data_IF_933773324244
#
_entry.id   IF_933773324244
#
_cell.length_a   1.000
_cell.length_b   1.000
_cell.length_c   1.000
_cell.angle_alpha   90.00
_cell.angle_beta   90.00
_cell.angle_gamma   90.00
#
_symmetry.space_group_name_H-M   'P 1'
#
loop_
_entity.id
_entity.type
_entity.pdbx_description
1 polymer ?
#
# COMPACT_ATOMS: atom_id res chain seq x y z
N UNK A 1 38.06 -34.49 -47.44
CA UNK A 1 37.93 -32.97 -48.35
C UNK A 1 36.13 -32.61 -48.36
N UNK A 2 35.32 -31.70 -47.48
CA UNK A 2 35.93 -30.45 -47.03
C UNK A 2 34.49 -30.18 -46.36
N UNK A 3 35.05 -29.36 -45.07
CA UNK A 3 33.71 -28.79 -44.20
C UNK A 3 33.62 -27.40 -44.80
N UNK A 4 32.59 -26.86 -44.64
CA UNK A 4 32.40 -25.57 -44.67
C UNK A 4 31.63 -25.25 -43.43
N UNK A 5 32.30 -25.09 -42.56
CA UNK A 5 31.57 -24.02 -40.66
C UNK A 5 31.62 -23.04 -41.23
N UNK A 6 30.47 -22.16 -41.62
CA UNK A 6 30.81 -20.78 -41.61
C UNK A 6 30.17 -20.19 -39.52
N UNK A 7 31.01 -20.00 -39.10
CA UNK A 7 31.15 -19.00 -37.63
C UNK A 7 30.60 -17.31 -38.29
N UNK A 8 28.94 -17.76 -37.82
CA UNK A 8 28.25 -16.15 -37.83
C UNK A 8 28.96 -15.85 -35.77
N UNK A 9 29.35 -14.46 -35.89
CA UNK A 9 29.46 -14.26 -34.58
C UNK A 9 28.36 -13.21 -34.48
N UNK A 10 27.66 -13.35 -33.90
CA UNK A 10 26.26 -12.59 -33.16
C UNK A 10 27.12 -11.21 -32.57
N UNK A 11 26.96 -9.92 -32.71
CA UNK A 11 27.45 -8.90 -31.75
C UNK A 11 26.87 -8.97 -30.11
N UNK A 12 27.51 -8.68 -29.19
CA UNK A 12 27.01 -8.92 -28.00
C UNK A 12 26.02 -7.77 -27.36
N UNK A 13 24.64 -7.77 -27.30
CA UNK A 13 23.42 -6.95 -27.40
C UNK A 13 23.35 -7.29 -25.90
N UNK A 14 24.41 -7.32 -25.11
CA UNK A 14 23.97 -7.69 -23.52
C UNK A 14 24.03 -6.56 -22.35
N UNK A 15 24.83 -5.21 -23.20
CA UNK A 15 25.34 -4.25 -22.60
C UNK A 15 25.02 -3.20 -23.02
N UNK A 16 23.98 -2.72 -24.04
CA UNK A 16 22.45 -2.41 -24.85
C UNK A 16 21.69 -1.99 -23.46
N UNK A 17 21.08 -3.25 -22.73
CA UNK A 17 19.94 -3.13 -22.15
C UNK A 17 20.16 -2.39 -20.62
N UNK A 18 21.89 -2.95 -19.79
CA UNK A 18 22.18 -2.58 -18.26
C UNK A 18 21.94 -0.90 -18.44
N UNK A 19 22.30 -0.42 -20.06
CA UNK A 19 22.53 1.44 -20.12
C UNK A 19 21.33 2.01 -20.24
N UNK A 20 20.41 1.24 -20.56
CA UNK A 20 18.90 2.02 -20.29
C UNK A 20 18.53 2.00 -18.79
N UNK A 21 18.63 0.68 -18.70
CA UNK A 21 18.37 0.52 -16.69
C UNK A 21 18.81 1.44 -16.23
N UNK A 22 19.79 2.12 -16.06
CA UNK A 22 20.33 2.94 -15.28
C UNK A 22 20.41 4.40 -15.43
N UNK A 23 19.72 4.35 -16.82
CA UNK A 23 19.16 5.65 -17.18
C UNK A 23 17.87 5.85 -16.77
N UNK A 24 16.74 5.13 -16.53
CA UNK A 24 15.65 5.25 -16.32
C UNK A 24 15.48 5.43 -14.74
N UNK A 25 16.50 5.10 -13.50
CA UNK A 25 16.71 5.19 -12.86
C UNK A 25 17.05 6.68 -12.12
N UNK A 26 18.35 7.52 -12.91
CA UNK A 26 18.46 8.90 -12.64
C UNK A 26 17.76 9.68 -13.11
N UNK A 27 16.55 9.54 -14.33
CA UNK A 27 15.41 10.60 -14.69
C UNK A 27 14.17 10.41 -13.55
N UNK A 28 14.07 9.27 -12.96
CA UNK A 28 13.12 8.64 -11.67
C UNK A 28 13.65 9.54 -10.40
N UNK A 29 14.50 9.78 -10.26
CA UNK A 29 15.04 10.47 -8.71
C UNK A 29 15.39 11.86 -9.20
N UNK A 30 15.72 11.82 -10.04
CA UNK A 30 15.25 13.81 -10.56
C UNK A 30 14.45 14.26 -10.61
N UNK A 31 13.06 13.38 -10.82
CA UNK A 31 11.71 13.78 -11.27
C UNK A 31 11.29 14.12 -9.64
N UNK A 32 11.52 12.65 -8.76
CA UNK A 32 11.03 12.89 -7.42
C UNK A 32 11.38 13.97 -6.48
N UNK A 33 12.56 13.85 -6.76
CA UNK A 33 13.19 15.65 -6.19
C UNK A 33 12.65 16.85 -6.49
N UNK A 34 11.78 17.45 -8.08
CA UNK A 34 11.36 18.14 -8.33
C UNK A 34 9.80 18.24 -8.29
N UNK A 35 9.43 16.82 -8.00
CA UNK A 35 7.90 17.17 -7.44
C UNK A 35 7.59 17.23 -6.20
N UNK A 36 8.45 16.78 -5.62
CA UNK A 36 8.67 17.08 -3.48
C UNK A 36 9.07 18.91 -3.66
N UNK A 37 9.57 19.57 -4.50
CA UNK A 37 10.00 21.18 -5.02
C UNK A 37 8.52 21.64 -4.35
N UNK A 38 8.73 22.80 -3.41
CA UNK A 38 7.38 23.72 -3.46
C UNK A 38 6.95 24.42 -5.01
N UNK A 39 8.22 24.63 -5.71
CA UNK A 39 7.76 25.06 -7.16
C UNK A 39 7.13 24.62 -7.66
N UNK A 40 7.36 23.33 -7.40
CA UNK A 40 6.52 21.94 -9.06
C UNK A 40 5.33 22.71 -9.21
N UNK A 41 4.19 23.14 -8.22
CA UNK A 41 3.19 23.43 -8.34
C UNK A 41 2.78 24.67 -9.28
N UNK A 42 3.68 25.49 -9.53
CA UNK A 42 3.93 26.54 -10.39
C UNK A 42 4.35 26.07 -11.63
N UNK A 43 5.15 25.39 -11.82
CA UNK A 43 5.86 24.53 -12.83
C UNK A 43 4.51 23.70 -13.36
N UNK A 44 3.66 22.99 -12.55
CA UNK A 44 2.61 22.26 -13.24
C UNK A 44 1.20 23.45 -13.81
N UNK A 45 0.89 24.08 -13.23
CA UNK A 45 -0.05 24.91 -13.52
C UNK A 45 1.10 26.04 -14.84
N UNK A 46 1.94 25.99 -14.99
CA UNK A 46 2.52 26.41 -16.12
C UNK A 46 2.85 25.26 -17.30
N UNK A 47 2.79 23.88 -17.39
CA UNK A 47 2.24 23.30 -18.14
C UNK A 47 0.88 22.95 -18.28
N UNK A 48 -0.06 23.18 -17.81
CA UNK A 48 -1.28 23.24 -17.52
C UNK A 48 -1.49 24.65 -18.63
N UNK A 49 -1.04 25.47 -18.25
CA UNK A 49 -0.97 26.44 -19.61
C UNK A 49 -1.07 26.31 -21.01
N UNK A 50 0.44 25.70 -20.82
CA UNK A 50 0.74 25.92 -22.39
C UNK A 50 -0.01 24.40 -23.17
N UNK A 51 -0.35 23.11 -21.83
CA UNK A 51 -0.92 22.20 -22.56
C UNK A 51 -2.72 22.73 -22.91
N UNK A 52 -3.18 23.85 -21.84
CA UNK A 52 -4.54 24.44 -22.28
C UNK A 52 -4.48 24.55 -23.98
N UNK A 53 -3.38 26.09 -24.18
CA UNK A 53 -2.90 26.61 -25.24
C UNK A 53 -3.65 25.81 -26.65
N UNK A 54 -2.79 24.65 -26.15
CA UNK A 54 -2.69 23.27 -27.63
C UNK A 54 -4.27 22.89 -27.83
N UNK A 55 -4.71 22.52 -26.62
CA UNK A 55 -6.26 22.16 -26.17
C UNK A 55 -6.82 23.20 -27.19
N UNK A 56 -6.80 24.59 -26.76
CA UNK A 56 -7.39 25.22 -27.12
C UNK A 56 -7.23 25.63 -28.84
N UNK A 57 -6.23 25.28 -29.75
CA UNK A 57 -6.23 25.30 -31.32
C UNK A 57 -7.06 24.33 -31.40
N UNK A 58 -7.59 23.58 -30.74
CA UNK A 58 -8.54 21.99 -31.39
C UNK A 58 -9.94 22.05 -31.25
N UNK A 59 -10.72 23.77 -30.36
CA UNK A 59 -11.73 23.50 -30.16
C UNK A 59 -12.60 23.72 -31.26
N UNK A 60 -12.53 23.68 -32.46
CA UNK A 60 -13.86 23.47 -33.67
C UNK A 60 -13.43 21.79 -33.90
N UNK A 61 -12.84 21.02 -33.44
CA UNK A 61 -12.88 19.81 -33.48
C UNK A 61 -13.73 19.11 -32.32
N UNK A 62 -14.51 18.49 -31.76
CA UNK A 62 -14.59 18.20 -30.35
C UNK A 62 -14.27 16.92 -30.52
N UNK A 63 -13.91 16.03 -31.07
CA UNK A 63 -13.34 14.43 -30.96
C UNK A 63 -11.97 14.56 -30.61
N UNK A 64 -10.91 15.81 -31.32
CA UNK A 64 -9.73 16.01 -30.88
C UNK A 64 -9.82 16.61 -29.63
N UNK A 65 -10.39 17.47 -29.39
CA UNK A 65 -10.82 17.96 -28.18
C UNK A 65 -10.49 17.08 -26.86
N UNK A 66 -11.59 16.26 -27.18
CA UNK A 66 -11.81 15.34 -26.39
C UNK A 66 -10.35 14.51 -25.74
N UNK A 67 -10.58 13.64 -26.87
CA UNK A 67 -8.61 13.15 -26.43
C UNK A 67 -7.77 13.78 -26.05
N UNK A 68 -7.21 14.94 -26.57
CA UNK A 68 -6.49 15.84 -26.31
C UNK A 68 -6.51 15.82 -24.44
N UNK A 69 -8.15 16.34 -23.96
CA UNK A 69 -8.35 16.12 -22.29
C UNK A 69 -7.77 14.86 -21.88
N UNK A 70 -8.48 14.25 -22.27
CA UNK A 70 -8.27 12.46 -21.98
C UNK A 70 -6.93 12.34 -21.70
N UNK A 71 -5.94 12.72 -22.88
CA UNK A 71 -4.47 12.94 -22.89
C UNK A 71 -3.45 13.13 -21.71
N UNK A 72 -4.50 14.63 -21.52
CA UNK A 72 -3.74 15.35 -19.95
C UNK A 72 -4.26 14.87 -18.79
N UNK A 73 -5.04 14.27 -18.65
CA UNK A 73 -5.27 13.71 -17.34
C UNK A 73 -6.73 14.41 -16.93
N UNK A 74 -7.19 13.76 -15.64
CA UNK A 74 -8.59 14.47 -14.83
C UNK A 74 -7.76 15.36 -13.55
N UNK A 75 -6.68 15.81 -13.32
CA UNK A 75 -6.24 16.33 -12.69
C UNK A 75 -6.38 18.39 -13.64
N UNK A 76 -5.58 18.19 -14.60
CA UNK A 76 -5.88 19.29 -15.68
C UNK A 76 -6.82 19.75 -16.14
N UNK A 77 -8.13 18.74 -16.56
CA UNK A 77 -9.23 19.16 -16.85
C UNK A 77 -9.87 19.85 -15.68
N UNK A 78 -10.07 19.67 -14.57
CA UNK A 78 -10.19 20.24 -13.24
C UNK A 78 -9.61 21.64 -13.60
N UNK A 79 -8.63 21.78 -12.86
CA UNK A 79 -7.89 22.95 -13.11
C UNK A 79 -7.99 23.79 -14.36
N UNK A 80 -8.11 23.44 -15.62
CA UNK A 80 -8.36 24.53 -16.83
C UNK A 80 -9.60 24.38 -17.04
N UNK A 81 -10.37 23.15 -17.17
CA UNK A 81 -11.30 23.37 -17.65
C UNK A 81 -12.83 23.10 -17.19
N UNK A 82 -13.08 23.51 -15.70
CA UNK A 82 -13.75 23.17 -14.79
C UNK A 82 -15.56 22.99 -15.29
N UNK A 83 -15.48 24.29 -15.71
CA UNK A 83 -17.23 24.47 -16.89
C UNK A 83 -17.49 23.66 -18.00
N UNK A 84 -16.45 23.02 -18.98
CA UNK A 84 -16.37 22.06 -19.56
C UNK A 84 -16.91 21.04 -19.28
N UNK A 85 -18.52 20.23 -19.52
CA UNK A 85 -18.78 19.23 -19.18
C UNK A 85 -17.81 18.14 -20.01
N UNK A 86 -17.28 17.44 -19.32
CA UNK A 86 -16.69 16.35 -19.65
C UNK A 86 -17.62 15.12 -20.20
N UNK A 87 -17.37 15.81 -21.93
CA UNK A 87 -18.21 14.64 -22.93
C UNK A 87 -17.44 13.49 -23.22
N UNK A 88 -16.85 12.63 -22.25
CA UNK A 88 -15.82 11.42 -22.47
C UNK A 88 -17.23 9.97 -22.92
N UNK A 89 -18.37 10.43 -23.00
CA UNK A 89 -19.27 9.87 -23.60
C UNK A 89 -18.86 9.91 -25.17
N UNK A 90 -18.22 10.82 -26.32
CA UNK A 90 -17.89 10.78 -27.54
C UNK A 90 -16.74 10.30 -27.39
N UNK A 91 -15.76 9.75 -26.46
CA UNK A 91 -14.84 8.79 -26.59
C UNK A 91 -15.36 7.28 -26.67
N UNK A 92 -16.38 6.95 -26.37
CA UNK A 92 -17.26 5.97 -26.52
C UNK A 92 -17.83 5.66 -27.78
N UNK A 93 -17.80 3.82 -28.09
CA UNK A 93 -19.18 3.65 -28.89
C UNK A 93 -20.77 4.12 -28.69
N UNK A 94 -21.43 4.52 -29.61
CA UNK A 94 -21.17 4.70 -30.71
C UNK A 94 -20.61 5.75 -31.59
N UNK A 95 -20.52 6.68 -30.64
CA UNK A 95 -20.25 8.29 -30.93
C UNK A 95 -18.76 8.07 -31.92
N UNK A 96 -17.59 7.24 -31.17
CA UNK A 96 -16.01 7.08 -31.67
C UNK A 96 -16.09 5.88 -31.70
N UNK A 97 -15.89 5.46 -32.50
CA UNK A 97 -14.94 3.34 -33.18
C UNK A 97 -13.93 3.77 -32.26
N UNK A 98 -13.71 2.52 -31.25
CA UNK A 98 -12.21 2.47 -31.00
C UNK A 98 -11.02 2.70 -31.63
N UNK A 99 -11.00 2.08 -33.36
CA UNK A 99 -10.08 2.46 -34.42
C UNK A 99 -9.85 3.97 -34.80
N UNK A 100 -10.92 5.00 -34.46
CA UNK A 100 -10.94 6.25 -34.86
C UNK A 100 -10.09 6.50 -33.82
N UNK A 101 -10.23 6.48 -32.56
CA UNK A 101 -9.78 7.19 -31.26
C UNK A 101 -8.48 6.36 -31.20
N UNK A 102 -8.48 5.41 -31.36
CA UNK A 102 -6.83 5.38 -31.56
C UNK A 102 -5.76 5.59 -32.15
N UNK A 103 -6.41 6.24 -33.74
CA UNK A 103 -5.63 6.89 -34.97
C UNK A 103 -5.70 8.34 -34.33
N UNK A 104 -6.55 8.64 -34.01
CA UNK A 104 -6.46 10.75 -33.02
C UNK A 104 -5.34 10.15 -32.27
N UNK A 105 -5.14 9.70 -31.22
CA UNK A 105 -4.23 9.56 -29.83
C UNK A 105 -2.96 9.67 -30.65
N UNK A 106 -2.80 8.68 -31.81
CA UNK A 106 -1.45 8.32 -32.59
C UNK A 106 -0.82 9.88 -33.01
N UNK A 107 -2.27 10.29 -33.68
CA UNK A 107 -1.62 11.84 -34.43
C UNK A 107 -1.76 13.05 -33.54
N UNK A 108 -1.83 13.01 -32.33
CA UNK A 108 -2.29 14.06 -31.71
C UNK A 108 -1.66 14.25 -30.36
N UNK A 109 -1.06 13.50 -30.03
CA UNK A 109 -0.19 12.72 -29.13
C UNK A 109 1.26 13.26 -29.07
N UNK A 110 1.85 13.09 -30.43
CA UNK A 110 3.65 14.02 -30.79
C UNK A 110 3.07 14.58 -30.89
N UNK A 111 2.03 15.32 -31.75
CA UNK A 111 1.87 17.24 -31.67
C UNK A 111 2.11 17.68 -30.46
N UNK A 112 1.02 17.43 -29.06
CA UNK A 112 0.97 18.05 -27.47
C UNK A 112 2.35 17.83 -27.40
N UNK A 113 3.17 16.77 -27.03
CA UNK A 113 4.64 16.57 -26.94
C UNK A 113 5.44 17.83 -27.28
N UNK A 114 5.43 17.77 -28.93
CA UNK A 114 6.31 18.45 -29.33
C UNK A 114 5.83 19.97 -28.98
N UNK A 115 4.44 20.64 -28.82
CA UNK A 115 4.55 21.84 -28.56
C UNK A 115 4.58 21.80 -27.00
N UNK A 116 5.04 21.11 -26.04
CA UNK A 116 4.82 21.70 -24.97
C UNK A 116 6.20 21.57 -24.72
N UNK A 117 7.23 20.48 -25.51
CA UNK A 117 8.85 20.19 -25.66
C UNK A 117 9.25 22.20 -26.14
N UNK A 118 8.87 22.52 -27.11
CA UNK A 118 9.45 23.80 -27.38
C UNK A 118 9.05 24.85 -26.37
N UNK A 119 8.07 24.74 -25.39
CA UNK A 119 7.73 26.13 -24.29
C UNK A 119 8.39 25.74 -23.29
N UNK A 120 8.30 24.48 -22.79
CA UNK A 120 9.12 24.54 -21.64
C UNK A 120 10.65 24.58 -21.66
N UNK A 121 11.10 24.67 -22.42
CA UNK A 121 12.69 24.55 -23.02
C UNK A 121 12.75 26.45 -22.55
N UNK A 122 11.50 27.60 -22.74
CA UNK A 122 12.05 28.48 -23.08
C UNK A 122 11.76 28.82 -21.48
N UNK A 123 11.20 28.95 -20.90
CA UNK A 123 10.49 29.97 -19.44
C UNK A 123 10.79 29.34 -18.29
N UNK A 124 11.30 28.32 -17.85
CA UNK A 124 11.54 27.91 -16.09
C UNK A 124 12.94 28.13 -15.69
N UNK A 125 13.39 28.58 -14.70
CA UNK A 125 15.01 27.64 -14.24
C UNK A 125 14.50 26.50 -13.29
N UNK A 126 13.77 26.55 -13.26
CA UNK A 126 13.56 25.17 -12.45
C UNK A 126 13.15 24.01 -13.39
N UNK A 127 12.66 23.94 -14.53
CA UNK A 127 12.77 23.29 -15.72
C UNK A 127 14.31 23.21 -16.70
N UNK A 128 14.53 24.35 -16.53
CA UNK A 128 16.43 24.94 -16.97
C UNK A 128 17.40 23.85 -15.99
N UNK A 129 17.17 24.31 -14.60
CA UNK A 129 18.08 22.92 -13.71
C UNK A 129 17.89 21.34 -13.61
N UNK A 130 16.60 21.20 -13.70
CA UNK A 130 15.93 19.56 -14.24
C UNK A 130 16.92 19.60 -15.41
N UNK A 131 16.52 19.89 -16.71
CA UNK A 131 17.43 19.75 -18.21
C UNK A 131 18.78 19.68 -17.90
N UNK A 132 19.32 20.46 -17.18
CA UNK A 132 20.63 20.64 -16.66
C UNK A 132 21.34 20.02 -15.91
N UNK A 133 20.61 19.32 -14.72
CA UNK A 133 20.55 17.77 -14.32
C UNK A 133 20.58 16.73 -14.58
N UNK A 134 19.53 16.60 -15.71
CA UNK A 134 19.25 15.42 -16.29
C UNK A 134 20.54 15.39 -17.45
N UNK A 135 21.05 16.53 -18.06
CA UNK A 135 21.96 16.27 -19.16
C UNK A 135 22.90 16.11 -18.54
N UNK A 136 23.65 16.99 -16.98
CA UNK A 136 24.68 16.22 -16.25
C UNK A 136 25.00 14.68 -15.94
N UNK A 137 23.86 14.08 -15.73
CA UNK A 137 23.47 12.81 -14.91
C UNK A 137 23.45 11.71 -16.39
N UNK A 138 23.25 12.42 -17.78
CA UNK A 138 23.68 11.87 -18.98
C UNK A 138 25.26 12.19 -19.26
N UNK A 139 25.75 12.88 -19.53
CA UNK A 139 27.59 13.42 -19.83
C UNK A 139 27.71 12.78 -19.23
N UNK A 140 27.91 12.61 -17.33
CA UNK A 140 28.62 11.86 -16.43
C UNK A 140 28.66 10.30 -17.03
N UNK A 141 27.55 9.56 -17.19
CA UNK A 141 27.27 8.51 -17.85
C UNK A 141 27.61 7.68 -19.11
N UNK A 142 27.37 8.40 -20.06
CA UNK A 142 27.69 7.91 -21.83
C UNK A 142 28.46 9.42 -22.61
N UNK A 143 29.25 8.68 -22.89
CA UNK A 143 30.00 9.69 -24.66
C UNK A 143 29.78 8.63 -25.72
N UNK A 144 27.93 9.19 -26.37
CA UNK A 144 27.58 8.66 -27.10
C UNK A 144 26.57 9.69 -28.15
N UNK A 145 26.43 10.04 -28.97
CA UNK A 145 25.59 10.35 -30.52
C UNK A 145 24.31 11.30 -29.92
N UNK A 146 24.82 12.51 -29.40
CA UNK A 146 24.36 13.55 -30.32
C UNK A 146 22.81 14.18 -30.99
N UNK A 147 21.30 13.46 -30.77
CA UNK A 147 20.75 13.90 -30.97
C UNK A 147 19.36 13.42 -30.86
N UNK A 148 19.15 13.33 -29.90
CA UNK A 148 18.29 13.49 -28.84
C UNK A 148 17.57 14.42 -27.68
N UNK A 149 17.25 15.38 -28.07
CA UNK A 149 16.80 16.38 -26.75
C UNK A 149 16.05 15.83 -25.80
N UNK A 150 16.54 16.73 -24.64
CA UNK A 150 16.36 15.92 -22.53
C UNK A 150 14.82 16.48 -22.68
N UNK A 151 14.12 17.27 -23.75
CA UNK A 151 12.88 17.55 -23.77
C UNK A 151 12.05 16.37 -24.13
N UNK A 152 12.43 16.01 -25.17
CA UNK A 152 11.86 14.38 -25.84
C UNK A 152 11.87 13.39 -24.72
N UNK A 153 12.63 13.54 -23.86
CA UNK A 153 12.68 12.25 -22.98
C UNK A 153 11.67 12.15 -21.66
N UNK A 154 11.92 13.93 -21.26
CA UNK A 154 10.70 14.43 -20.19
C UNK A 154 9.29 13.93 -20.90
N UNK A 155 9.39 14.97 -21.76
CA UNK A 155 7.70 14.64 -22.49
C UNK A 155 7.33 13.07 -23.07
N UNK A 156 8.13 11.83 -23.08
CA UNK A 156 7.66 10.66 -23.22
C UNK A 156 7.38 9.92 -21.98
N UNK A 157 7.83 10.55 -20.52
CA UNK A 157 7.66 9.76 -19.15
C UNK A 157 6.65 10.52 -18.34
N UNK A 158 6.16 12.24 -18.84
CA UNK A 158 5.14 12.42 -18.61
C UNK A 158 3.66 12.13 -19.03
N UNK A 159 4.08 11.59 -20.20
CA UNK A 159 2.72 11.00 -20.81
C UNK A 159 2.59 10.05 -20.98
N UNK A 160 3.84 8.96 -20.42
CA UNK A 160 3.62 7.28 -19.52
C UNK A 160 2.41 8.06 -18.03
N UNK A 161 3.37 9.07 -17.57
CA UNK A 161 2.42 9.32 -16.06
C UNK A 161 1.00 9.71 -16.17
N UNK A 162 0.55 9.81 -17.22
CA UNK A 162 -0.82 10.38 -17.59
C UNK A 162 -1.82 9.61 -18.54
N UNK A 163 -1.13 8.18 -18.95
CA UNK A 163 -1.79 7.06 -19.63
C UNK A 163 -1.60 5.65 -18.75
N UNK A 164 -2.51 5.31 -18.36
CA UNK A 164 -2.39 3.22 -18.36
C UNK A 164 -3.66 3.00 -19.52
N UNK A 165 -3.76 2.08 -19.69
CA UNK A 165 -2.23 1.17 -20.13
C UNK A 165 -2.82 0.36 -21.91
N UNK A 166 -1.18 1.00 -22.46
CA UNK A 166 -1.80 0.35 -24.16
C UNK A 166 -0.84 -0.01 -24.63
N UNK A 167 0.65 0.02 -24.30
CA UNK A 167 1.39 -0.90 -24.47
C UNK A 167 2.72 -1.46 -23.29
N UNK A 168 1.67 -2.50 -22.57
CA UNK A 168 2.63 -3.43 -21.07
C UNK A 168 3.52 -4.23 -21.86
N UNK A 169 4.53 -3.56 -22.17
CA UNK A 169 6.28 -4.10 -22.39
C UNK A 169 6.30 -5.27 -21.27
N UNK A 170 6.02 -6.70 -21.29
CA UNK A 170 5.92 -7.47 -20.07
C UNK A 170 7.32 -7.51 -19.74
N UNK A 171 8.79 -7.09 -20.55
CA UNK A 171 9.94 -7.02 -19.82
C UNK A 171 9.97 -5.59 -19.22
N UNK A 172 9.22 -4.59 -19.56
CA UNK A 172 9.76 -3.43 -18.62
C UNK A 172 8.69 -3.29 -16.89
N UNK A 173 7.34 -4.31 -16.99
CA UNK A 173 6.79 -4.85 -16.11
C UNK A 173 7.81 -5.74 -15.18
N UNK A 174 8.43 -6.97 -15.52
CA UNK A 174 9.14 -7.76 -14.95
C UNK A 174 10.47 -6.51 -14.09
N UNK A 175 11.08 -6.21 -15.12
CA UNK A 175 12.26 -5.20 -14.47
C UNK A 175 11.33 -4.35 -13.43
N UNK A 176 10.30 -3.56 -13.47
CA UNK A 176 10.03 -3.08 -12.79
C UNK A 176 9.54 -3.85 -11.57
N UNK A 177 9.02 -4.89 -11.50
CA UNK A 177 8.61 -5.54 -10.27
C UNK A 177 10.25 -6.16 -9.60
N UNK A 178 11.10 -6.75 -10.71
CA UNK A 178 12.42 -7.16 -9.94
C UNK A 178 12.91 -5.72 -8.89
N UNK A 179 12.81 -4.54 -9.70
CA UNK A 179 13.19 -3.46 -8.98
C UNK A 179 12.76 -3.05 -7.44
N UNK A 180 11.35 -3.47 -7.41
CA UNK A 180 10.45 -3.09 -6.33
C UNK A 180 10.50 -4.25 -5.51
N UNK A 181 11.07 -5.69 -5.85
CA UNK A 181 11.45 -6.58 -5.12
C UNK A 181 12.43 -6.28 -4.37
N UNK A 182 13.62 -5.68 -5.04
CA UNK A 182 15.21 -5.26 -4.37
C UNK A 182 15.07 -4.14 -3.38
N UNK A 183 14.03 -2.95 -3.62
CA UNK A 183 13.59 -2.04 -2.58
C UNK A 183 13.14 -2.66 -1.46
N UNK A 184 12.00 -3.83 -1.30
CA UNK A 184 11.04 -4.35 -0.03
C UNK A 184 12.27 -4.92 0.38
N UNK A 185 13.12 -6.10 -0.28
CA UNK A 185 14.47 -6.32 0.55
C UNK A 185 15.10 -5.35 1.31
N UNK A 186 15.45 -4.22 0.97
CA UNK A 186 16.36 -3.30 1.56
C UNK A 186 15.05 -2.71 2.88
N UNK A 187 13.76 -2.79 3.01
CA UNK A 187 13.14 -2.21 3.96
C UNK A 187 13.33 -2.79 5.01
N UNK A 188 13.54 -4.25 5.23
CA UNK A 188 13.73 -4.90 5.68
C UNK A 188 14.46 -4.43 7.23
N UNK A 189 13.74 -4.67 8.36
CA UNK A 189 14.51 -3.89 9.75
C UNK A 189 14.34 -2.56 9.73
N UNK A 190 13.57 -2.20 8.65
CA UNK A 190 13.53 -0.15 8.99
C UNK A 190 12.33 0.46 9.04
N UNK A 191 12.17 1.41 9.78
CA UNK A 191 10.94 2.09 10.30
C UNK A 191 10.73 2.84 8.66
N UNK A 192 9.56 2.38 8.38
CA UNK A 192 9.01 3.78 7.18
C UNK A 192 8.30 4.87 7.32
N UNK A 193 8.68 5.69 6.35
CA UNK A 193 7.84 6.99 5.72
C UNK A 193 6.59 6.89 5.87
N UNK A 194 5.51 7.79 6.21
CA UNK A 194 3.87 7.14 5.64
C UNK A 194 3.70 7.40 4.49
N UNK A 195 4.68 7.92 3.20
CA UNK A 195 4.01 8.39 1.64
C UNK A 195 4.85 6.35 1.23
N UNK A 196 5.92 6.02 1.65
CA UNK A 196 6.30 4.58 1.47
C UNK A 196 5.76 2.93 2.15
N UNK A 197 5.22 3.46 2.98
CA UNK A 197 3.87 2.54 3.97
C UNK A 197 3.18 2.77 3.26
N UNK A 198 2.23 3.73 2.28
CA UNK A 198 1.08 3.77 1.58
C UNK A 198 1.36 2.44 0.54
N UNK A 199 2.83 2.82 -0.05
CA UNK A 199 2.94 2.30 -1.46
C UNK A 199 3.29 0.61 -0.99
N UNK A 200 3.96 0.20 0.05
CA UNK A 200 4.15 -1.05 0.52
C UNK A 200 2.77 -1.47 0.58
N UNK A 201 2.22 -1.42 1.83
CA UNK A 201 0.45 -1.74 1.77
C UNK A 201 -0.65 -1.87 0.69
N UNK A 202 -0.10 -1.30 -0.49
CA UNK A 202 -0.98 -1.26 -1.51
C UNK A 202 -0.01 -2.53 -2.24
N UNK A 203 0.76 -2.34 -2.49
CA UNK A 203 1.65 -3.28 -3.50
C UNK A 203 0.86 -4.50 -2.65
N UNK A 204 1.41 -5.05 -0.93
CA UNK A 204 1.00 -6.23 -0.50
C UNK A 204 -0.04 -6.72 -0.60
N UNK A 205 -1.41 -5.96 -0.17
CA UNK A 205 -2.54 -6.38 -0.22
C UNK A 205 -3.71 -5.91 -1.24
N UNK A 206 -3.18 -4.77 -1.92
CA UNK A 206 -4.32 -4.56 -2.92
C UNK A 206 -4.18 -5.59 -3.98
N UNK A 207 -5.19 -6.06 -4.36
CA UNK A 207 -4.91 -6.80 -5.78
C UNK A 207 -6.44 -6.82 -6.15
N UNK A 208 -5.87 -6.50 -7.73
CA UNK A 208 -7.04 -6.26 -8.64
C UNK A 208 -8.32 -7.10 -9.23
N UNK A 209 -7.55 -8.57 -8.88
CA UNK A 209 -8.94 -9.54 -9.03
C UNK A 209 -9.52 -9.66 -7.67
N UNK A 210 -9.34 -9.66 -6.29
CA UNK A 210 -9.85 -9.67 -5.51
C UNK A 210 -10.61 -8.68 -5.28
N UNK A 211 -10.32 -7.22 -5.72
CA UNK A 211 -10.99 -5.98 -5.87
C UNK A 211 -12.37 -6.33 -6.58
N UNK A 212 -12.04 -7.16 -8.14
CA UNK A 212 -13.14 -7.41 -8.91
C UNK A 212 -14.27 -8.77 -8.09
N UNK A 213 -13.62 -9.41 -7.34
CA UNK A 213 -14.42 -10.11 -6.68
C UNK A 213 -15.36 -9.59 -5.33
N UNK A 214 -14.76 -9.11 -4.85
CA UNK A 214 -15.61 -7.89 -4.37
C UNK A 214 -16.64 -7.18 -4.51
N UNK A 215 -16.09 -6.37 -5.85
CA UNK A 215 -17.07 -5.21 -6.29
C UNK A 215 -18.12 -6.27 -6.68
N UNK A 216 -18.49 -7.38 -7.30
CA UNK A 216 -19.10 -8.50 -7.86
C UNK A 216 -20.18 -8.99 -6.59
N UNK A 217 -19.16 -9.36 -5.79
CA UNK A 217 -20.01 -10.08 -4.24
C UNK A 217 -20.66 -9.29 -3.52
N UNK A 218 -20.41 -8.02 -3.44
CA UNK A 218 -20.67 -7.24 -2.94
C UNK A 218 -22.24 -6.54 -3.73
N UNK A 219 -22.24 -6.05 -4.92
CA UNK A 219 -23.65 -6.08 -5.58
C UNK A 219 -24.29 -7.77 -5.28
N UNK A 220 -23.44 -8.69 -5.96
CA UNK A 220 -24.26 -9.65 -5.44
C UNK A 220 -25.35 -10.03 -4.12
N UNK A 221 -24.79 -9.52 -2.94
CA UNK A 221 -24.80 -9.68 -1.69
C UNK A 221 -26.21 -8.85 -1.25
N UNK A 222 -25.98 -7.37 -1.73
CA UNK A 222 -26.83 -6.11 -2.03
C UNK A 222 -28.01 -6.73 -2.35
N UNK A 223 -28.08 -7.33 -3.81
CA UNK A 223 -29.87 -8.17 -3.85
C UNK A 223 -30.00 -8.75 -3.35
N UNK A 224 -29.40 -10.12 -2.99
CA UNK A 224 -29.96 -10.93 -2.08
C UNK A 224 -30.23 -10.72 -1.03
N UNK A 225 -29.59 -9.68 -0.20
CA UNK A 225 -30.58 -9.34 1.36
C UNK A 225 -31.74 -8.05 1.31
N UNK A 226 -31.95 -7.52 -0.28
CA UNK A 226 -32.72 -6.36 -0.62
C UNK A 226 -32.23 -5.28 -0.30
N UNK A 227 -31.14 -4.78 -0.05
CA UNK A 227 -30.32 -3.38 0.51
C UNK A 227 -30.50 -2.60 -0.16
N UNK A 228 -30.60 -1.26 0.10
CA UNK A 228 -30.71 0.18 -0.80
C UNK A 228 -29.40 0.30 -1.51
N UNK A 229 -28.52 -0.17 -0.29
CA UNK A 229 -27.03 0.71 -0.66
C UNK A 229 -26.06 -0.61 -0.09
N UNK A 230 -25.13 -0.78 -1.01
CA UNK A 230 -24.14 -1.91 -0.32
C UNK A 230 -23.03 -1.77 0.75
N UNK A 231 -23.05 -0.52 1.12
CA UNK A 231 -22.20 -0.24 2.51
C UNK A 231 -23.80 -0.20 4.00
N UNK A 232 -25.16 -0.29 3.84
CA UNK A 232 -25.94 -0.31 4.61
C UNK A 232 -26.96 -1.61 5.01
N UNK A 233 -26.41 -2.12 6.26
CA UNK A 233 -26.60 -3.46 6.65
C UNK A 233 -28.16 -3.38 7.39
N UNK A 234 -28.65 -4.16 7.81
CA UNK A 234 -29.63 -4.08 9.04
C UNK A 234 -28.89 -3.78 9.99
N UNK A 235 -27.50 -4.54 10.46
CA UNK A 235 -26.59 -4.51 11.65
C UNK A 235 -25.89 -2.93 11.87
N UNK A 236 -26.45 -2.01 10.82
CA UNK A 236 -25.70 -0.85 10.91
C UNK A 236 -25.61 -0.19 12.35
N UNK A 237 -26.62 0.16 13.40
CA UNK A 237 -26.77 0.64 14.28
C UNK A 237 -25.91 -0.06 15.20
N UNK A 238 -25.69 -1.45 15.16
CA UNK A 238 -24.96 -2.23 16.17
C UNK A 238 -23.79 -2.34 15.98
N UNK A 239 -23.51 -2.25 15.24
CA UNK A 239 -21.80 -2.03 14.29
C UNK A 239 -21.60 -0.54 14.66
N UNK A 240 -21.97 0.38 14.60
CA UNK A 240 -21.61 1.62 15.06
C UNK A 240 -21.55 1.88 16.83
N UNK A 241 -22.70 1.23 17.28
CA UNK A 241 -22.15 1.06 18.82
C UNK A 241 -21.12 0.53 18.78
N UNK A 242 -21.11 -0.74 18.38
CA UNK A 242 -19.84 -1.50 18.99
C UNK A 242 -18.46 -0.92 18.38
N UNK A 243 -18.17 -0.05 17.51
CA UNK A 243 -16.89 0.62 17.16
C UNK A 243 -16.86 1.81 17.68
N UNK A 244 -18.04 2.45 18.19
CA UNK A 244 -18.04 3.52 19.37
C UNK A 244 -17.58 3.19 20.90
N UNK A 245 -17.73 1.94 21.32
CA UNK A 245 -17.65 1.22 22.67
C UNK A 245 -16.37 0.84 22.46
N UNK A 246 -16.11 0.10 21.10
CA UNK A 246 -14.67 -0.40 21.32
C UNK A 246 -13.26 1.00 21.20
N UNK A 247 -13.51 1.59 20.60
CA UNK A 247 -13.13 3.01 20.42
C UNK A 247 -12.78 3.55 21.48
N UNK A 248 -14.01 3.89 22.86
CA UNK A 248 -13.60 4.66 23.68
C UNK A 248 -12.85 3.42 24.84
N UNK A 249 -13.46 2.39 25.06
CA UNK A 249 -12.79 1.37 25.94
C UNK A 249 -11.58 0.79 25.54
N UNK A 250 -11.53 0.20 24.40
CA UNK A 250 -9.84 -0.30 24.54
C UNK A 250 -8.77 0.39 23.23
N UNK A 251 -9.56 1.67 22.55
CA UNK A 251 -8.73 2.12 21.89
C UNK A 251 -8.60 3.69 21.94
N UNK A 252 -9.00 4.30 23.27
CA UNK A 252 -9.09 5.57 23.69
C UNK A 252 -8.13 6.49 22.82
N UNK A 253 -7.22 6.13 22.10
CA UNK A 253 -6.19 7.07 21.04
C UNK A 253 -6.91 7.72 20.07
N UNK A 254 -7.70 6.64 19.59
CA UNK A 254 -8.48 7.06 17.98
C UNK A 254 -10.26 7.28 18.80
N UNK A 255 -10.78 7.51 19.54
CA UNK A 255 -12.05 7.88 20.43
C UNK A 255 -12.22 9.24 19.78
N UNK A 256 -11.25 10.20 19.78
CA UNK A 256 -11.67 11.39 19.44
C UNK A 256 -11.98 11.88 17.92
N UNK A 257 -11.73 10.96 16.99
CA UNK A 257 -11.91 11.13 15.73
C UNK A 257 -12.87 10.48 15.02
N UNK A 258 -13.91 11.74 15.00
CA UNK A 258 -16.04 10.91 14.47
C UNK A 258 -15.24 10.00 13.12
N UNK A 259 -14.57 11.10 12.60
CA UNK A 259 -14.22 10.15 11.02
C UNK A 259 -13.53 9.26 10.78
N UNK A 260 -12.80 8.51 11.66
CA UNK A 260 -12.09 7.41 12.13
C UNK A 260 -13.21 6.56 12.59
N UNK A 261 -13.78 6.93 12.76
CA UNK A 261 -15.19 5.60 13.70
C UNK A 261 -16.26 5.59 12.69
N UNK A 262 -16.30 6.66 11.74
CA UNK A 262 -17.10 6.06 11.00
C UNK A 262 -16.75 5.53 9.86
N UNK A 263 -15.84 5.76 9.34
CA UNK A 263 -14.92 4.96 8.21
C UNK A 263 -15.01 4.15 8.68
N UNK A 264 -14.66 2.93 9.71
CA UNK A 264 -14.28 2.22 10.40
C UNK A 264 -16.23 1.44 10.82
N UNK A 265 -16.68 2.42 11.09
CA UNK A 265 -18.15 1.60 10.69
C UNK A 265 -18.49 1.02 9.42
N UNK A 266 -18.48 1.84 8.46
CA UNK A 266 -18.64 2.15 6.79
C UNK A 266 -18.30 0.58 6.60
N UNK A 267 -16.55 0.60 6.58
CA UNK A 267 -15.78 -0.73 6.22
C UNK A 267 -16.58 -1.97 6.97
N UNK A 268 -16.63 -2.10 8.34
CA UNK A 268 -16.84 -3.44 8.72
C UNK A 268 -18.36 -3.49 8.35
N UNK A 269 -19.71 -2.62 7.88
CA UNK A 269 -20.55 -2.50 7.61
C UNK A 269 -20.74 -3.42 6.17
N UNK A 270 -20.06 -2.68 5.23
CA UNK A 270 -19.59 -3.45 4.08
C UNK A 270 -19.00 -4.50 4.46
N UNK A 271 -17.91 -5.71 4.85
CA UNK A 271 -17.79 -6.40 5.60
C UNK A 271 -18.73 -7.88 5.57
N UNK A 272 -19.80 -7.23 6.59
CA UNK A 272 -20.76 -7.94 7.14
C UNK A 272 -21.11 -8.04 5.79
N UNK A 273 -22.34 -7.17 4.96
CA UNK A 273 -22.59 -7.80 3.75
C UNK A 273 -21.68 -8.37 2.90
N UNK A 274 -20.61 -8.90 2.66
CA UNK A 274 -19.85 -9.36 2.21
C UNK A 274 -19.44 -10.87 2.48
N UNK A 275 -19.56 -10.84 3.86
CA UNK A 275 -19.79 -12.03 4.32
C UNK A 275 -20.62 -12.56 5.62
N UNK A 276 -21.64 -12.23 6.10
CA UNK A 276 -22.45 -12.08 7.01
C UNK A 276 -22.04 -12.51 8.47
N UNK A 277 -20.34 -11.78 8.88
CA UNK A 277 -19.46 -11.88 9.94
C UNK A 277 -19.32 -10.71 10.42
N UNK A 278 -19.60 -10.70 12.06
CA UNK A 278 -19.42 -9.49 12.38
C UNK A 278 -18.38 -9.96 13.82
N UNK A 279 -17.66 -9.03 14.07
CA UNK A 279 -16.50 -9.19 15.94
C UNK A 279 -16.30 -8.13 16.19
N UNK A 280 -15.77 -7.75 17.35
CA UNK A 280 -15.45 -7.04 18.00
C UNK A 280 -14.24 -6.58 17.58
N UNK A 281 -13.08 -7.64 17.27
CA UNK A 281 -11.61 -8.19 16.92
C UNK A 281 -11.79 -7.36 15.75
N UNK A 282 -12.77 -7.17 14.60
CA UNK A 282 -12.49 -6.58 13.37
C UNK A 282 -12.34 -4.99 13.15
N UNK A 283 -13.05 -4.27 14.27
CA UNK A 283 -12.74 -3.29 14.80
C UNK A 283 -11.09 -3.17 14.99
N UNK A 284 -10.28 -3.64 15.71
CA UNK A 284 -9.21 -3.71 15.63
C UNK A 284 -8.25 -3.87 14.63
N UNK A 285 -8.37 -4.61 13.95
CA UNK A 285 -7.76 -4.89 12.45
C UNK A 285 -8.50 -3.96 11.54
N UNK A 286 -9.40 -3.39 11.17
CA UNK A 286 -9.93 -2.16 10.42
C UNK A 286 -9.38 -0.97 10.61
N UNK A 287 -9.35 -0.42 12.22
CA UNK A 287 -8.39 0.65 12.55
C UNK A 287 -6.59 1.13 11.86
N UNK A 288 -5.74 0.66 11.63
CA UNK A 288 -4.81 0.29 10.87
C UNK A 288 -4.91 0.53 9.50
N UNK A 289 -6.31 0.17 8.57
CA UNK A 289 -6.04 0.31 7.37
C UNK A 289 -6.96 1.47 6.67
N UNK A 290 -7.84 1.79 7.82
CA UNK A 290 -8.71 3.13 7.75
C UNK A 290 -7.39 4.61 7.82
N UNK A 291 -6.88 4.37 8.91
CA UNK A 291 -5.51 5.56 8.97
C UNK A 291 -4.40 5.17 8.24
N UNK A 292 -4.59 4.57 7.45
CA UNK A 292 -3.65 4.40 6.37
C UNK A 292 -3.91 4.90 4.95
N UNK A 293 -5.07 4.90 4.74
CA UNK A 293 -5.43 4.97 3.40
C UNK A 293 -6.43 5.98 3.34
N UNK A 294 -6.48 7.63 3.83
CA UNK A 294 -7.55 8.53 4.03
C UNK A 294 -7.83 8.86 3.38
N UNK A 295 -7.04 8.70 1.85
CA UNK A 295 -7.91 9.27 0.47
C UNK A 295 -8.81 8.56 -0.01
N UNK A 296 -8.97 7.09 0.42
CA UNK A 296 -9.82 6.08 -0.21
C UNK A 296 -11.21 6.14 0.82
N UNK A 297 -12.42 5.74 0.15
CA UNK A 297 -13.38 5.96 0.80
C UNK A 297 -13.71 4.76 1.13
N UNK A 298 -14.84 4.59 2.85
CA UNK A 298 -14.80 3.87 3.03
C UNK A 298 -16.12 3.45 2.69
N UNK A 299 -16.96 3.62 1.62
CA UNK A 299 -18.06 3.07 1.51
C UNK A 299 -17.41 2.45 0.20
N UNK A 300 -16.30 2.89 -0.05
CA UNK A 300 -15.82 1.96 -1.59
C UNK A 300 -15.70 1.04 -1.86
N UNK A 301 -15.60 0.19 -2.43
CA UNK A 301 -14.74 -1.60 -2.63
C UNK A 301 -13.23 -1.73 -2.35
N UNK A 302 -13.19 -0.57 -2.80
CA UNK A 302 -10.92 -0.82 -2.58
C UNK A 302 -10.54 -0.48 -1.33
N UNK A 303 -10.86 -0.07 -0.15
CA UNK A 303 -10.85 -0.35 1.10
C UNK A 303 -11.46 -1.65 1.63
N UNK A 304 -12.30 -2.16 1.66
CA UNK A 304 -13.29 -3.30 1.81
C UNK A 304 -12.49 -4.77 1.20
N UNK A 305 -11.53 -4.74 -0.01
CA UNK A 305 -10.90 -5.47 -1.04
C UNK A 305 -9.68 -5.73 0.10
N UNK A 306 -8.67 -4.56 0.45
CA UNK A 306 -7.59 -4.51 1.68
C UNK A 306 -7.63 -5.11 2.19
N UNK A 307 -9.33 -4.61 3.46
CA UNK A 307 -9.15 -5.02 4.55
C UNK A 307 -9.72 -6.38 4.64
N UNK A 308 -10.30 -7.10 3.59
CA UNK A 308 -10.79 -8.75 2.97
C UNK A 308 -9.49 -9.63 2.70
N UNK A 309 -8.49 -8.96 2.21
CA UNK A 309 -7.08 -9.42 1.77
C UNK A 309 -6.19 -9.81 3.15
N UNK A 310 -6.09 -9.13 3.59
CA UNK A 310 -5.72 -9.10 5.12
C UNK A 310 -5.97 -9.43 5.74
N UNK A 311 -7.65 -9.99 6.00
CA UNK A 311 -8.12 -10.83 7.11
C UNK A 311 -8.21 -12.27 6.28
N UNK A 312 -8.44 -12.49 5.33
CA UNK A 312 -8.37 -13.80 4.83
C UNK A 312 -7.08 -14.49 4.90
N UNK A 313 -5.74 -14.07 3.98
CA UNK A 313 -4.61 -14.24 3.63
C UNK A 313 -3.18 -14.16 4.44
N UNK A 314 -3.59 -12.77 5.43
CA UNK A 314 -2.27 -12.65 6.55
C UNK A 314 -2.52 -12.70 7.93
N UNK A 315 -3.58 -12.56 8.40
CA UNK A 315 -3.51 -12.52 9.07
C UNK A 315 -4.06 -13.67 10.31
N UNK A 316 -3.92 -13.95 11.65
CA UNK A 316 -4.45 -15.23 11.83
C UNK A 316 -6.26 -15.16 12.15
N UNK A 317 -7.04 -15.36 11.53
CA UNK A 317 -8.37 -14.97 11.52
C UNK A 317 -8.99 -15.61 12.72
N UNK A 318 -9.36 -14.36 13.73
CA UNK A 318 -10.08 -13.80 14.94
C UNK A 318 -11.00 -15.30 15.36
N UNK A 319 -11.51 -15.56 14.29
CA UNK A 319 -13.14 -16.43 14.96
C UNK A 319 -12.45 -17.81 14.44
N UNK A 320 -11.19 -18.47 13.59
CA UNK A 320 -11.26 -19.39 13.37
C UNK A 320 -9.81 -20.59 14.04
N UNK A 321 -9.99 -20.21 15.36
CA UNK A 321 -9.37 -20.94 15.67
C UNK A 321 -7.44 -20.86 15.63
N UNK A 322 -7.42 -19.95 14.44
CA UNK A 322 -5.71 -19.83 13.84
C UNK A 322 -4.96 -18.84 14.91
N UNK A 323 -5.75 -18.32 15.60
CA UNK A 323 -5.17 -17.50 17.29
C UNK A 323 -4.18 -18.65 17.80
N UNK A 324 -5.53 -19.51 18.26
CA UNK A 324 -5.31 -20.20 19.76
C UNK A 324 -3.86 -21.17 18.92
N UNK A 325 -3.57 -21.59 17.51
CA UNK A 325 -3.16 -22.73 17.02
C UNK A 325 -1.38 -21.65 16.97
N UNK A 326 -1.89 -20.25 16.61
CA UNK A 326 -0.08 -19.41 16.57
C UNK A 326 0.35 -19.57 18.18
N UNK A 327 -0.75 -19.08 19.02
CA UNK A 327 -0.20 -19.11 20.51
C UNK A 327 0.18 -20.33 21.19
N UNK A 328 0.03 -21.26 20.37
CA UNK A 328 0.31 -22.54 20.82
C UNK A 328 2.17 -22.78 20.15
N UNK A 329 2.12 -22.39 19.01
CA UNK A 329 3.52 -22.24 18.00
C UNK A 329 3.92 -21.48 18.84
N UNK A 330 4.08 -20.38 19.27
CA UNK A 330 4.95 -18.95 19.59
C UNK A 330 5.17 -19.59 21.30
N UNK A 331 4.34 -20.35 22.02
CA UNK A 331 4.64 -20.99 23.20
C UNK A 331 5.78 -22.01 23.03
N UNK A 332 5.78 -22.87 22.35
CA UNK A 332 7.04 -23.92 21.84
C UNK A 332 8.53 -22.88 21.47
N UNK A 333 7.77 -21.54 20.42
CA UNK A 333 9.25 -21.08 19.88
C UNK A 333 9.83 -20.18 21.22
N UNK A 334 8.93 -19.76 22.29
CA UNK A 334 9.40 -19.12 23.28
C UNK A 334 10.46 -20.31 24.38
N UNK A 335 10.38 -21.04 24.38
CA UNK A 335 10.61 -22.30 24.73
C UNK A 335 12.19 -22.85 24.70
N UNK A 336 12.24 -22.50 23.19
CA UNK A 336 13.53 -22.17 22.47
C UNK A 336 14.20 -21.42 22.04
N UNK A 337 13.81 -19.57 22.39
CA UNK A 337 14.14 -18.80 22.22
C UNK A 337 14.69 -17.53 23.09
N UNK A 338 13.58 -17.81 24.24
CA UNK A 338 13.85 -16.97 25.27
C UNK A 338 13.02 -18.32 26.38
N UNK A 339 14.36 -18.87 26.95
CA UNK A 339 14.30 -20.22 27.88
C UNK A 339 13.90 -19.71 29.23
N UNK A 340 14.50 -18.90 29.61
CA UNK A 340 14.58 -17.69 30.92
C UNK A 340 12.56 -17.23 31.07
N UNK A 341 12.30 -17.01 30.42
CA UNK A 341 11.26 -16.11 30.49
C UNK A 341 10.12 -17.13 30.25
N UNK A 342 10.30 -18.16 29.39
CA UNK A 342 9.41 -19.63 29.39
C UNK A 342 9.19 -20.41 30.32
N UNK A 343 10.46 -20.60 31.14
CA UNK A 343 10.48 -21.48 32.69
C UNK A 343 9.89 -20.34 33.56
N UNK A 344 9.95 -19.27 33.69
CA UNK A 344 9.31 -18.39 34.68
C UNK A 344 8.00 -18.30 34.63
N UNK A 345 7.43 -18.54 33.20
CA UNK A 345 5.75 -18.48 33.24
C UNK A 345 5.13 -19.77 33.14
N UNK A 346 5.88 -20.68 33.25
CA UNK A 346 5.85 -22.10 33.29
C UNK A 346 5.63 -22.29 34.91
N UNK A 347 6.69 -21.87 35.51
CA UNK A 347 6.68 -21.82 37.15
C UNK A 347 5.38 -21.26 37.77
N UNK A 348 4.81 -20.31 37.32
CA UNK A 348 3.79 -19.44 37.81
C UNK A 348 2.67 -20.42 37.57
N UNK A 349 2.42 -20.68 36.13
CA UNK A 349 1.06 -21.87 36.23
C UNK A 349 1.14 -23.32 37.00
N UNK A 350 2.43 -23.73 37.00
CA UNK A 350 2.92 -24.75 37.57
C UNK A 350 2.62 -24.41 39.21
N UNK A 351 2.42 -23.64 40.07
CA UNK A 351 2.24 -23.46 40.80
C UNK A 351 1.04 -23.60 41.74
N UNK A 352 -0.14 -23.56 40.54
CA UNK A 352 -1.46 -23.19 40.71
C UNK A 352 -2.04 -24.87 41.09
N UNK A 353 -2.84 -25.13 42.44
CA UNK A 353 -3.08 -26.32 42.89
C UNK A 353 -4.23 -27.23 41.56
N UNK A 354 -4.10 -28.18 41.26
CA UNK A 354 -5.00 -29.02 40.33
C UNK A 354 -6.72 -28.13 40.38
N UNK A 355 -7.18 -27.89 41.71
CA UNK A 355 -8.69 -28.09 42.34
C UNK A 355 -8.76 -26.26 41.54
N UNK A 356 -7.66 -25.51 41.65
CA UNK A 356 -7.95 -24.05 41.02
C UNK A 356 -7.94 -23.90 39.94
N UNK A 357 -7.23 -24.93 39.23
CA UNK A 357 -7.15 -24.37 37.93
C UNK A 357 -7.99 -24.57 36.30
N UNK A 358 -9.60 -25.28 37.24
CA UNK A 358 -10.18 -25.48 36.55
C UNK A 358 -11.10 -24.03 36.64
N UNK A 359 -10.89 -23.53 37.72
CA UNK A 359 -11.15 -22.05 37.71
C UNK A 359 -10.16 -20.71 37.66
N UNK A 360 -9.38 -21.15 36.91
CA UNK A 360 -8.13 -20.17 36.54
C UNK A 360 -8.60 -19.07 35.15
N UNK A 361 -7.93 -18.00 35.40
CA UNK A 361 -8.65 -17.20 34.21
C UNK A 361 -7.81 -17.79 32.75
N UNK A 362 -7.10 -18.99 32.67
CA UNK A 362 -6.60 -19.45 31.60
C UNK A 362 -5.95 -20.77 32.08
N UNK A 363 -6.63 -21.83 31.38
CA UNK A 363 -6.76 -23.10 31.26
C UNK A 363 -4.42 -23.37 31.40
N UNK A 364 -4.05 -22.58 30.01
CA UNK A 364 -2.86 -22.68 29.59
C UNK A 364 -2.16 -21.33 29.28
N UNK A 365 -0.53 -21.63 29.62
CA UNK A 365 -0.02 -20.19 29.68
C UNK A 365 0.20 -20.13 28.05
N UNK A 366 -0.61 -20.61 27.13
CA UNK A 366 -0.02 -20.33 25.49
C UNK A 366 -1.18 -19.08 25.39
N UNK A 367 -2.82 -19.42 25.93
CA UNK A 367 -4.09 -18.51 26.10
C UNK A 367 -3.61 -17.02 26.56
N UNK A 368 -2.23 -16.68 27.06
CA UNK A 368 -2.16 -15.46 27.28
C UNK A 368 -1.50 -14.57 25.92
N UNK A 369 -1.10 -15.01 25.22
CA UNK A 369 -0.94 -14.48 23.66
C UNK A 369 -1.86 -14.53 22.51
N UNK A 370 -3.36 -15.21 22.63
CA UNK A 370 -4.20 -15.01 21.69
C UNK A 370 -4.89 -13.81 21.46
N UNK A 371 -4.87 -13.27 22.32
CA UNK A 371 -5.38 -11.86 22.34
C UNK A 371 -4.54 -10.82 21.05
N UNK A 372 -2.81 -10.80 21.78
CA UNK A 372 -2.00 -10.22 21.12
C UNK A 372 -2.43 -10.90 19.33
N UNK A 373 -2.19 -12.07 18.99
CA UNK A 373 -2.73 -12.61 18.25
C UNK A 373 -3.66 -12.16 16.97
N UNK A 374 -4.84 -12.35 17.70
CA UNK A 374 -6.31 -11.58 17.02
C UNK A 374 -6.40 -10.53 16.78
N UNK A 375 -5.68 -10.18 17.58
CA UNK A 375 -6.01 -8.17 17.16
C UNK A 375 -4.62 -7.20 16.31
N UNK A 376 -3.65 -8.32 16.10
CA UNK A 376 -2.04 -8.06 15.67
C UNK A 376 -1.64 -7.23 16.32
N UNK A 377 -1.52 -6.87 17.49
CA UNK A 377 -0.90 -5.68 18.42
C UNK A 377 -1.89 -4.54 18.58
N UNK A 378 -2.95 -4.69 17.82
CA UNK A 378 -3.60 -3.06 18.23
C UNK A 378 -4.39 -3.17 19.42
N UNK A 379 -3.94 -1.77 19.78
CA UNK A 379 -4.46 -1.66 20.82
C UNK A 379 -3.52 -1.87 22.01
N UNK A 380 -1.94 -2.65 21.83
CA UNK A 380 -1.08 -3.26 23.12
C UNK A 380 -0.23 -2.19 22.62
N UNK A 381 0.37 -1.86 20.79
CA UNK A 381 1.46 -1.45 21.25
C UNK A 381 0.81 0.50 20.65
N UNK A 382 1.41 0.82 21.10
CA UNK A 382 1.80 2.56 20.14
C UNK A 382 1.95 2.15 18.36
N UNK A 383 0.83 3.45 17.88
CA UNK A 383 0.19 3.63 16.63
C UNK A 383 2.09 3.35 15.85
N UNK A 384 3.20 4.00 16.55
CA UNK A 384 4.20 3.99 15.19
C UNK A 384 4.69 3.03 15.58
N UNK A 385 4.71 2.34 16.68
CA UNK A 385 5.40 0.73 16.22
C UNK A 385 4.00 -0.31 16.11
N UNK A 386 2.73 -0.63 16.32
CA UNK A 386 2.21 -1.08 15.83
C UNK A 386 2.46 -1.29 14.19
N UNK A 387 2.17 0.20 13.77
CA UNK A 387 2.95 0.29 12.30
C UNK A 387 4.27 -0.28 11.62
N UNK A 388 5.13 -0.36 12.19
CA UNK A 388 6.35 -0.85 12.31
C UNK A 388 6.56 -2.25 12.26
N UNK A 389 5.72 -2.75 13.30
CA UNK A 389 5.34 -4.50 13.00
C UNK A 389 5.03 -4.94 11.78
N UNK A 390 3.50 -4.10 11.50
CA UNK A 390 2.73 -4.42 10.49
C UNK A 390 3.57 -4.78 9.27
N UNK A 391 4.81 -3.64 9.29
CA UNK A 391 5.43 -3.14 7.57
C UNK A 391 6.27 -4.08 7.80
N UNK A 392 6.66 -4.75 9.16
CA UNK A 392 7.54 -6.23 9.01
C UNK A 392 7.19 -7.41 8.56
N UNK A 393 6.03 -7.62 9.16
CA UNK A 393 5.05 -8.68 8.61
C UNK A 393 4.67 -8.73 7.02
N UNK A 394 4.32 -7.37 6.74
CA UNK A 394 3.93 -7.40 4.70
C UNK A 394 5.33 -8.07 4.52
N UNK A 395 6.26 -7.01 4.56
CA UNK A 395 7.97 -7.25 4.08
C UNK A 395 8.47 -9.09 4.31
N UNK A 396 7.86 -9.73 5.05
CA UNK A 396 8.35 -11.07 5.22
C UNK A 396 7.99 -12.01 3.86
N UNK A 397 6.96 -11.68 2.95
CA UNK A 397 6.49 -11.95 1.62
C UNK A 397 5.84 -13.44 1.58
N UNK A 398 5.00 -13.31 2.31
CA UNK A 398 3.65 -14.56 2.25
C UNK A 398 3.71 -15.62 3.86
N UNK A 399 4.66 -14.83 4.44
CA UNK A 399 4.73 -15.85 6.06
C UNK A 399 4.53 -14.27 7.21
N UNK A 400 3.36 -13.84 6.64
CA UNK A 400 3.07 -13.12 8.11
C UNK A 400 2.98 -13.78 9.42
N UNK A 401 1.92 -15.21 9.31
CA UNK A 401 1.59 -15.35 10.49
C UNK A 401 2.76 -16.13 11.45
N UNK A 402 4.08 -16.14 10.53
CA UNK A 402 5.43 -16.79 11.22
C UNK A 402 6.01 -15.23 11.43
N UNK A 403 5.96 -14.36 11.11
CA UNK A 403 7.08 -12.96 11.10
C UNK A 403 6.17 -12.54 12.48
N UNK A 404 4.44 -12.56 12.34
CA UNK A 404 3.85 -12.02 13.67
C UNK A 404 4.31 -12.96 14.87
N UNK A 405 4.10 -14.16 14.86
CA UNK A 405 4.91 -15.07 15.87
C UNK A 405 6.59 -13.96 16.55
N UNK A 406 6.99 -14.42 15.72
CA UNK A 406 8.68 -14.04 15.81
C UNK A 406 8.79 -12.24 16.13
N UNK A 407 7.74 -11.62 16.22
CA UNK A 407 7.39 -10.64 16.24
C UNK A 407 6.88 -10.43 17.85
N UNK A 408 6.34 -11.51 18.06
CA UNK A 408 5.74 -11.28 19.57
C UNK A 408 6.90 -11.89 20.56
N UNK A 409 7.65 -12.78 19.72
CA UNK A 409 9.14 -13.04 20.59
C UNK A 409 9.91 -11.88 21.06
N UNK A 410 9.70 -11.33 20.02
CA UNK A 410 10.84 -9.70 19.97
C UNK A 410 10.20 -9.16 21.20
N UNK A 411 8.90 -8.64 21.40
CA UNK A 411 8.19 -8.10 22.05
C UNK A 411 8.47 -8.92 23.59
N UNK A 412 8.11 -10.33 23.98
CA UNK A 412 8.58 -10.81 25.11
C UNK A 412 9.82 -10.76 25.62
N UNK A 413 10.85 -10.98 24.64
CA UNK A 413 12.41 -10.41 24.64
C UNK A 413 12.53 -8.87 26.05
N UNK A 414 11.67 -8.02 25.16
CA UNK A 414 11.73 -6.75 25.61
C UNK A 414 11.43 -6.69 26.74
N UNK A 415 10.20 -7.51 27.22
CA UNK A 415 9.31 -7.53 28.16
C UNK A 415 10.09 -8.29 29.08
N UNK A 416 10.78 -9.21 29.10
CA UNK A 416 11.60 -10.28 29.73
C UNK A 416 12.05 -9.79 31.63
N UNK A 417 11.92 -8.63 31.36
CA UNK A 417 12.87 -7.89 32.80
C UNK A 417 11.85 -7.72 34.06
N UNK A 418 10.42 -7.54 33.22
CA UNK A 418 9.14 -7.34 33.72
C UNK A 418 8.89 -8.71 34.43
N UNK A 419 8.61 -9.42 33.03
CA UNK A 419 8.24 -10.62 33.07
C UNK A 419 8.80 -11.85 34.05
N UNK A 420 9.97 -11.19 34.39
CA UNK A 420 10.74 -12.34 35.65
C UNK A 420 10.32 -11.80 37.02
N UNK A 421 10.04 -10.85 37.34
CA UNK A 421 9.08 -9.91 38.59
C UNK A 421 8.24 -10.45 39.21
N UNK A 422 7.28 -11.19 38.09
CA UNK A 422 5.66 -11.21 38.64
C UNK A 422 5.73 -12.34 39.10
N UNK A 423 5.23 -12.97 40.23
CA UNK A 423 4.87 -14.10 40.83
C UNK A 423 3.59 -14.95 40.13
N UNK A 424 2.65 -13.98 39.67
CA UNK A 424 1.53 -14.90 39.63
C UNK A 424 0.51 -14.42 38.46
N UNK A 425 -0.57 -15.12 37.96
CA UNK A 425 -1.09 -15.21 36.69
C UNK A 425 -1.50 -13.81 36.19
N UNK A 426 -2.52 -13.19 37.59
CA UNK A 426 -3.32 -11.74 37.11
C UNK A 426 -1.87 -10.59 36.51
N UNK A 427 -0.78 -10.88 37.44
CA UNK A 427 0.28 -10.01 37.42
C UNK A 427 0.68 -9.96 36.45
N UNK A 428 0.94 -11.00 35.63
CA UNK A 428 1.60 -11.66 34.39
C UNK A 428 1.11 -11.60 32.92
N UNK A 429 -0.32 -11.52 33.24
CA UNK A 429 -1.45 -11.25 32.43
C UNK A 429 -1.56 -9.41 31.99
N UNK A 430 -1.21 -8.57 33.21
CA UNK A 430 -1.33 -7.19 33.35
C UNK A 430 0.02 -6.66 32.76
N UNK A 431 1.04 -7.43 33.18
CA UNK A 431 2.40 -6.57 32.42
C UNK A 431 2.50 -7.50 30.65
N UNK A 432 1.43 -8.22 30.45
CA UNK A 432 1.49 -8.15 28.84
C UNK A 432 0.73 -7.51 28.60
N UNK A 433 -0.61 -6.74 29.02
CA UNK A 433 -1.36 -6.35 28.13
C UNK A 433 -0.80 -4.49 28.08
N UNK A 434 -0.23 -4.20 29.59
CA UNK A 434 0.12 -2.80 29.84
C UNK A 434 1.27 -2.30 29.30
N UNK A 435 2.11 -3.69 29.46
CA UNK A 435 3.61 -2.83 29.07
C UNK A 435 4.38 -2.57 27.45
N UNK A 436 3.64 -3.54 26.73
CA UNK A 436 3.86 -3.11 25.40
C UNK A 436 3.64 -1.91 24.64
N UNK A 437 2.53 -0.82 25.44
CA UNK A 437 2.26 0.31 25.41
C UNK A 437 3.39 1.24 25.44
N UNK A 438 4.25 1.13 26.34
CA UNK A 438 5.80 1.41 26.66
C UNK A 438 6.82 1.61 25.54
N UNK A 439 6.75 0.21 24.75
CA UNK A 439 7.49 -0.04 23.44
C UNK A 439 7.73 1.22 22.72
N UNK A 440 8.84 1.51 22.25
CA UNK A 440 8.99 2.38 21.08
C UNK A 440 9.46 1.60 20.23
N UNK A 441 9.37 2.18 19.23
CA UNK A 441 9.71 2.04 17.76
C UNK A 441 11.20 1.27 17.18
N UNK A 442 12.05 2.44 18.07
CA UNK A 442 13.52 1.94 18.18
C UNK A 442 14.08 0.59 18.75
N UNK A 443 13.19 0.55 19.89
CA UNK A 443 13.56 -0.94 20.83
C UNK A 443 13.33 -1.89 19.87
N UNK A 444 11.62 -1.87 19.60
CA UNK A 444 11.58 -3.32 18.43
C UNK A 444 12.50 -3.21 17.42
N UNK A 445 13.23 -2.01 16.54
CA UNK A 445 13.80 -2.00 15.14
C UNK A 445 15.04 -2.57 15.94
N UNK A 446 15.54 -2.38 17.18
CA UNK A 446 17.08 -2.97 17.37
C UNK A 446 16.85 -4.54 17.78
N UNK A 447 15.71 -4.69 18.84
CA UNK A 447 15.82 -6.21 18.77
C UNK A 447 15.49 -7.16 17.85
N UNK A 448 14.59 -6.80 16.53
CA UNK A 448 14.15 -7.30 15.38
C UNK A 448 15.33 -7.81 14.27
N UNK A 449 16.05 -6.57 14.38
CA UNK A 449 17.56 -6.73 13.83
C UNK A 449 18.69 -7.99 14.12
N UNK A 450 17.96 -8.68 15.24
CA UNK A 450 19.15 -9.45 16.44
C UNK A 450 18.51 -11.12 16.23
#
# INVERSE_FOLDING_TARGET
MEQNAVTHDEPTDMQSSSAVACMHRAVASALDEVVLDSSWQEEQNMIYDMAAAFVAEHDANPSARQVLLSLCGQGFQAARYPSTRNQGYLLREPYMASETRAALERQLYPLLLASLASRVATQSIAMQQLRERLQAAFDTNYTLSSHLPATAIVLSFFSRAFTAPALVDPALDAAQHAQEDQVVAQLRGRSLPMPLRHWLWWRQVHCPSKLAEVQWRLKASQTLLGLPEPWASPIGAMLFRLVRDALREDYAQYAASADVRDRVTWLLNQYYVLTTTHSAYFVAIALPVVLLFPAQSAKGPELLAVFTTLVDSHLHHPMRGDAIAGSQRLWRLLAQRLPRVYLHMESIFGNIPAAKKRLAMFEAPSELFVSWLQVSFVGYLRTEALFFVWDQCLLSGCAWKEAMEAMCLTVLGLLAPEIVQVDDIPALHTVLETRPQQLRTHDLRAAWQR
#
